data_IF_300963709838
#
_entry.id   IF_300963709838
#
_cell.length_a   1.000
_cell.length_b   1.000
_cell.length_c   1.000
_cell.angle_alpha   90.00
_cell.angle_beta   90.00
_cell.angle_gamma   90.00
#
_symmetry.space_group_name_H-M   'P 1'
#
loop_
_entity.id
_entity.type
_entity.pdbx_description
1 polymer ?
#
# COMPACT_ATOMS: atom_id res chain seq x y z
N UNK A 1 28.26 1.99 -8.36
CA UNK A 1 28.49 0.89 -7.44
C UNK A 1 29.32 1.42 -6.28
N UNK A 2 29.19 1.23 -5.18
CA UNK A 2 29.74 1.70 -4.09
C UNK A 2 31.00 2.39 -4.02
N UNK A 3 32.06 2.00 -5.06
CA UNK A 3 33.35 1.74 -5.21
C UNK A 3 34.18 3.60 -5.17
N UNK A 4 32.97 4.05 -6.07
CA UNK A 4 33.16 5.21 -7.01
C UNK A 4 32.72 6.59 -6.12
N UNK A 5 32.43 6.52 -4.90
CA UNK A 5 32.04 7.29 -3.90
C UNK A 5 33.24 7.65 -3.19
N UNK A 6 33.84 6.50 -2.90
CA UNK A 6 35.01 6.85 -1.69
C UNK A 6 36.13 7.11 -2.62
N UNK A 7 36.09 7.38 -3.76
CA UNK A 7 37.86 7.72 -4.74
C UNK A 7 37.30 9.93 -4.36
N UNK A 8 36.12 10.13 -4.34
CA UNK A 8 35.99 11.36 -4.25
C UNK A 8 35.84 12.14 -2.92
N UNK A 9 35.90 11.14 -1.76
CA UNK A 9 35.95 11.83 -0.57
C UNK A 9 37.54 12.27 -0.28
N UNK A 10 38.27 11.90 -0.52
CA UNK A 10 39.66 12.13 0.02
C UNK A 10 39.87 11.31 1.38
N UNK A 11 39.13 10.29 1.79
CA UNK A 11 39.41 9.48 2.58
C UNK A 11 40.33 8.18 2.91
N UNK A 12 41.18 7.90 3.81
CA UNK A 12 42.14 7.24 4.17
C UNK A 12 41.55 5.72 3.84
N UNK A 13 43.08 5.55 2.63
CA UNK A 13 42.80 4.21 2.40
C UNK A 13 42.45 3.23 3.52
N UNK A 14 41.72 2.65 4.34
CA UNK A 14 41.33 1.36 4.40
C UNK A 14 41.22 0.78 3.73
N UNK A 15 42.65 -0.54 3.62
CA UNK A 15 42.05 -1.65 2.93
C UNK A 15 41.43 -2.75 3.67
N UNK A 16 39.79 -2.30 3.05
CA UNK A 16 39.37 -3.14 3.39
C UNK A 16 39.05 -4.72 2.84
N UNK A 17 39.23 -5.43 3.62
CA UNK A 17 39.69 -6.75 3.14
C UNK A 17 38.55 -7.29 2.68
N UNK A 18 38.15 -7.47 0.59
CA UNK A 18 37.32 -8.13 0.22
C UNK A 18 37.30 -9.47 1.00
N UNK A 19 35.98 -9.67 0.98
CA UNK A 19 35.66 -11.49 1.82
C UNK A 19 35.97 -11.56 -0.06
N UNK A 20 36.08 -13.43 -0.12
CA UNK A 20 35.65 -14.03 -1.17
C UNK A 20 34.09 -13.73 -1.74
N UNK A 21 33.80 -13.96 -2.82
CA UNK A 21 32.52 -13.70 -2.83
C UNK A 21 31.89 -15.40 -3.37
N UNK A 22 31.15 -15.23 -2.16
CA UNK A 22 30.32 -16.78 -1.54
C UNK A 22 28.91 -16.64 -3.06
N UNK A 23 29.43 -17.63 -4.01
CA UNK A 23 28.50 -17.85 -5.02
C UNK A 23 27.05 -18.34 -3.97
N UNK A 24 25.96 -17.68 -4.57
CA UNK A 24 24.20 -18.30 -3.84
C UNK A 24 23.49 -17.73 -5.02
N UNK A 25 22.47 -18.63 -4.79
CA UNK A 25 21.26 -19.23 -5.74
C UNK A 25 20.27 -18.59 -5.38
N UNK A 26 20.20 -17.40 -5.12
CA UNK A 26 18.93 -16.52 -4.77
C UNK A 26 18.26 -15.47 -6.24
N UNK A 27 16.85 -15.76 -5.74
CA UNK A 27 15.77 -14.97 -6.89
C UNK A 27 15.65 -13.22 -5.71
N UNK A 28 16.20 -12.47 -6.84
CA UNK A 28 15.75 -11.16 -6.22
C UNK A 28 14.61 -10.47 -6.72
N UNK A 29 13.85 -10.08 -6.00
CA UNK A 29 12.52 -9.05 -6.07
C UNK A 29 12.69 -7.88 -5.86
N UNK A 30 12.45 -6.83 -6.54
CA UNK A 30 12.35 -5.40 -6.03
C UNK A 30 10.86 -4.98 -6.22
N UNK A 31 10.66 -4.04 -5.27
CA UNK A 31 9.11 -3.63 -5.08
C UNK A 31 9.21 -2.39 -4.63
N UNK A 32 8.54 -1.60 -5.67
CA UNK A 32 8.96 -0.16 -5.51
C UNK A 32 8.51 0.99 -6.48
N UNK A 33 8.02 2.29 -6.35
CA UNK A 33 7.10 3.23 -7.07
C UNK A 33 7.82 3.03 -8.43
N UNK A 34 6.96 3.59 -9.49
CA UNK A 34 7.23 3.44 -10.92
C UNK A 34 8.06 4.54 -11.35
N UNK A 35 8.47 5.66 -10.43
CA UNK A 35 9.48 6.43 -10.39
C UNK A 35 10.87 6.04 -10.04
N UNK A 36 10.86 4.96 -8.61
CA UNK A 36 12.22 4.26 -8.85
C UNK A 36 12.61 3.49 -9.79
N UNK A 37 11.69 2.83 -10.32
CA UNK A 37 12.13 1.72 -11.35
C UNK A 37 12.69 2.77 -12.76
N UNK A 38 12.17 3.81 -13.06
CA UNK A 38 13.06 4.86 -14.03
C UNK A 38 14.18 4.77 -13.65
N UNK A 39 14.43 5.51 -12.54
CA UNK A 39 15.15 6.16 -12.04
C UNK A 39 16.42 4.95 -11.97
N UNK A 40 16.22 4.03 -11.56
CA UNK A 40 17.54 2.95 -11.76
C UNK A 40 17.35 2.22 -13.24
N UNK A 41 16.70 2.21 -13.86
CA UNK A 41 16.85 1.86 -15.25
C UNK A 41 17.35 3.18 -15.82
N UNK A 42 17.54 4.27 -16.01
CA UNK A 42 17.94 5.45 -16.51
C UNK A 42 20.08 5.76 -16.07
N UNK A 43 20.12 4.84 -14.71
CA UNK A 43 20.93 5.33 -14.13
C UNK A 43 21.91 3.99 -13.86
N UNK A 44 21.22 3.17 -13.73
CA UNK A 44 21.96 1.75 -13.84
C UNK A 44 21.97 0.97 -14.86
N UNK A 45 23.20 0.88 -15.42
CA UNK A 45 22.96 0.44 -16.85
C UNK A 45 23.45 -1.43 -16.57
N UNK A 46 23.70 -2.20 -15.50
CA UNK A 46 23.31 -2.89 -14.99
C UNK A 46 21.74 -3.85 -14.53
N UNK A 47 20.74 -2.89 -14.42
CA UNK A 47 20.19 -2.99 -13.69
C UNK A 47 18.88 -3.53 -14.73
N UNK A 48 18.85 -3.46 -15.84
CA UNK A 48 17.81 -4.01 -17.12
C UNK A 48 18.45 -4.96 -17.19
N UNK A 49 19.66 -5.40 -17.30
CA UNK A 49 20.67 -6.69 -17.78
C UNK A 49 19.88 -7.71 -16.41
N UNK A 50 20.12 -7.27 -15.37
CA UNK A 50 19.66 -8.39 -14.11
C UNK A 50 18.39 -8.78 -13.76
N UNK A 51 17.36 -7.07 -13.99
CA UNK A 51 15.85 -6.96 -14.05
C UNK A 51 15.66 -7.25 -15.44
N UNK A 52 15.03 -8.11 -15.97
CA UNK A 52 14.30 -8.45 -17.02
C UNK A 52 12.44 -8.48 -17.11
N UNK A 53 11.98 -8.81 -15.92
CA UNK A 53 11.12 -8.73 -15.67
C UNK A 53 10.20 -7.60 -15.03
N UNK A 54 9.26 -7.31 -15.55
CA UNK A 54 8.47 -6.27 -15.08
C UNK A 54 6.89 -6.40 -14.60
N UNK A 55 6.39 -6.32 -13.40
CA UNK A 55 5.08 -6.65 -13.18
C UNK A 55 4.40 -5.24 -12.49
N UNK A 56 3.87 -4.43 -13.47
CA UNK A 56 2.94 -3.22 -13.25
C UNK A 56 1.68 -3.42 -12.38
N UNK A 57 1.04 -2.75 -11.52
CA UNK A 57 -0.03 -2.94 -10.21
C UNK A 57 -0.92 -1.77 -11.07
N UNK A 58 -1.75 -1.86 -11.77
CA UNK A 58 -2.77 -0.56 -11.77
C UNK A 58 -3.45 0.12 -10.24
N UNK A 59 -3.66 1.25 -10.54
CA UNK A 59 -4.21 1.60 -9.32
C UNK A 59 -5.64 1.84 -9.27
N UNK A 60 -6.34 0.94 -10.31
CA UNK A 60 -7.67 0.94 -10.37
C UNK A 60 -8.36 0.13 -10.43
N UNK A 61 -9.38 -0.67 -10.44
CA UNK A 61 -9.70 -1.83 -10.96
C UNK A 61 -11.86 -1.24 -11.69
N UNK A 62 -11.83 -1.96 -12.43
CA UNK A 62 -13.87 -1.63 -13.04
C UNK A 62 -14.34 -2.21 -11.70
N UNK A 63 -15.65 -1.72 -11.31
CA UNK A 63 -16.61 -1.58 -10.54
C UNK A 63 -17.47 -2.38 -10.96
N UNK A 64 -17.69 -3.97 -10.91
CA UNK A 64 -18.53 -4.81 -11.37
C UNK A 64 -18.79 -5.64 -10.32
N UNK A 65 -19.52 -6.15 -10.43
CA UNK A 65 -19.91 -7.56 -9.09
C UNK A 65 -18.77 -8.41 -8.60
N UNK A 66 -17.95 -9.16 -9.43
CA UNK A 66 -16.62 -9.76 -8.95
C UNK A 66 -15.71 -8.94 -8.45
N UNK A 67 -15.46 -7.79 -8.98
CA UNK A 67 -14.69 -7.01 -7.94
C UNK A 67 -15.26 -6.48 -6.70
N UNK A 68 -16.70 -6.10 -6.65
CA UNK A 68 -17.22 -5.89 -5.18
C UNK A 68 -17.18 -7.10 -4.26
N UNK A 69 -17.57 -8.32 -4.95
CA UNK A 69 -17.52 -9.20 -3.75
C UNK A 69 -15.72 -9.30 -4.00
N UNK A 70 -14.76 -9.14 -4.55
CA UNK A 70 -13.52 -9.80 -3.82
C UNK A 70 -13.00 -8.57 -2.70
N UNK A 71 -13.45 -7.49 -2.79
CA UNK A 71 -13.58 -6.45 -1.93
C UNK A 71 -14.33 -6.80 -0.46
N UNK A 72 -15.15 -7.20 -0.53
CA UNK A 72 -16.27 -7.97 0.30
C UNK A 72 -15.35 -9.35 0.94
N UNK A 73 -14.94 -9.97 0.14
CA UNK A 73 -14.31 -11.41 0.72
C UNK A 73 -12.58 -10.54 1.42
N UNK A 74 -12.31 -9.58 0.92
CA UNK A 74 -10.52 -8.67 1.45
C UNK A 74 -11.30 -8.50 3.05
N UNK A 75 -12.71 -7.68 2.70
CA UNK A 75 -13.00 -7.58 4.63
C UNK A 75 -13.14 -8.29 5.25
N UNK A 76 -13.84 -9.30 4.87
CA UNK A 76 -14.14 -10.74 5.60
C UNK A 76 -13.10 -11.07 6.35
N UNK A 77 -11.74 -11.15 5.09
CA UNK A 77 -10.71 -11.69 5.66
C UNK A 77 -9.85 -10.85 6.71
N UNK A 78 -9.96 -9.50 6.31
CA UNK A 78 -9.19 -8.52 7.80
C UNK A 78 -9.57 -8.98 9.08
N UNK A 79 -11.22 -8.54 8.69
CA UNK A 79 -11.65 -8.86 10.48
C UNK A 79 -11.02 -10.10 10.64
N UNK A 80 -11.12 -11.01 10.28
CA UNK A 80 -10.65 -12.68 10.65
C UNK A 80 -8.64 -12.54 11.55
N UNK A 81 -8.03 -12.25 10.41
CA UNK A 81 -6.88 -11.63 10.45
C UNK A 81 -6.59 -10.83 11.68
N UNK A 82 -7.07 -9.66 12.04
CA UNK A 82 -7.17 -8.41 12.84
C UNK A 82 -7.90 -8.86 14.09
N UNK A 83 -8.60 -10.31 13.98
CA UNK A 83 -9.57 -10.33 15.04
C UNK A 83 -10.54 -9.05 15.66
N UNK A 84 -10.75 -8.59 14.55
CA UNK A 84 -11.86 -6.87 14.82
C UNK A 84 -13.09 -7.27 14.87
N UNK A 85 -14.21 -6.33 15.24
CA UNK A 85 -15.68 -6.61 14.89
C UNK A 85 -15.96 -6.39 13.05
N UNK A 86 -16.75 -7.70 12.88
CA UNK A 86 -17.53 -7.57 11.64
C UNK A 86 -18.21 -6.62 11.02
N UNK A 87 -18.53 -6.41 9.47
CA UNK A 87 -18.65 -5.54 9.14
C UNK A 87 -20.19 -5.96 8.65
N UNK A 88 -21.00 -5.10 8.76
CA UNK A 88 -22.07 -5.38 7.94
C UNK A 88 -22.69 -4.60 7.10
N UNK A 89 -23.72 -5.25 5.96
CA UNK A 89 -23.63 -4.83 4.55
C UNK A 89 -23.63 -3.62 4.26
N UNK A 90 -24.10 -2.92 5.18
CA UNK A 90 -24.20 -1.03 5.21
C UNK A 90 -22.71 -0.65 4.84
N UNK A 91 -22.23 -1.29 6.23
CA UNK A 91 -20.53 -0.96 6.21
C UNK A 91 -19.51 -1.29 4.66
N UNK A 92 -19.71 -2.61 4.34
CA UNK A 92 -19.64 -2.67 3.27
C UNK A 92 -19.42 -1.89 2.22
N UNK A 93 -20.82 -1.77 1.80
CA UNK A 93 -21.39 -0.51 0.68
C UNK A 93 -20.37 0.15 0.87
N UNK A 94 -20.41 1.13 1.97
CA UNK A 94 -19.89 2.47 2.54
C UNK A 94 -17.93 2.32 2.08
N UNK A 95 -17.72 1.39 2.04
CA UNK A 95 -16.12 1.33 2.20
C UNK A 95 -15.95 1.29 0.57
N UNK A 96 -16.66 0.38 0.02
CA UNK A 96 -16.71 0.12 -1.53
C UNK A 96 -16.83 1.66 -2.31
N UNK A 97 -17.86 2.54 -1.77
CA UNK A 97 -18.15 4.25 -2.32
C UNK A 97 -16.47 4.38 -2.09
N UNK A 98 -16.35 4.33 -0.57
CA UNK A 98 -14.84 5.25 -0.43
C UNK A 98 -13.72 4.76 -1.46
N UNK A 99 -13.86 3.35 -1.79
CA UNK A 99 -13.19 3.23 -2.48
C UNK A 99 -13.26 3.96 -3.74
N UNK A 100 -14.43 3.98 -4.37
CA UNK A 100 -14.72 4.36 -5.60
C UNK A 100 -14.47 5.81 -5.95
N UNK A 101 -14.77 6.67 -4.21
CA UNK A 101 -14.23 7.94 -3.87
C UNK A 101 -12.67 8.51 -4.60
N UNK A 102 -11.86 7.21 -3.79
CA UNK A 102 -10.70 7.37 -3.36
C UNK A 102 -9.58 7.56 -5.23
N UNK A 103 -10.31 6.88 -6.45
CA UNK A 103 -9.80 7.34 -7.38
C UNK A 103 -10.83 8.38 -8.37
N UNK A 104 -11.61 9.01 -7.49
CA UNK A 104 -12.49 9.70 -8.53
C UNK A 104 -13.65 9.27 -9.55
N UNK A 105 -14.20 8.15 -9.62
CA UNK A 105 -14.84 7.50 -10.75
C UNK A 105 -15.77 6.57 -10.13
N UNK A 106 -16.99 6.59 -10.59
CA UNK A 106 -18.05 5.99 -10.60
C UNK A 106 -18.01 4.62 -11.09
N UNK A 107 -16.77 4.29 -12.07
CA UNK A 107 -17.27 3.55 -12.41
C UNK A 107 -15.83 2.23 -12.44
N UNK A 108 -14.79 3.14 -11.25
CA UNK A 108 -13.83 2.26 -11.05
C UNK A 108 -13.69 1.97 -9.42
N UNK A 109 -12.60 0.75 -9.03
CA UNK A 109 -12.65 1.07 -7.16
C UNK A 109 -11.11 1.22 -7.57
N UNK A 110 -10.60 1.71 -6.31
CA UNK A 110 -9.12 1.61 -6.09
C UNK A 110 -8.18 0.06 -5.61
N UNK A 111 -7.30 -0.29 -6.02
CA UNK A 111 -6.35 -1.27 -5.92
C UNK A 111 -5.64 -0.68 -4.83
N UNK A 112 -5.73 0.39 -4.11
CA UNK A 112 -4.87 0.37 -2.77
C UNK A 112 -5.48 -0.26 -1.68
N UNK A 113 -5.18 -1.32 -1.71
CA UNK A 113 -5.50 -2.14 -0.15
C UNK A 113 -5.41 -1.50 0.81
N UNK A 114 -3.61 -1.31 1.18
CA UNK A 114 -3.60 -0.14 2.68
C UNK A 114 -4.30 0.34 2.80
N UNK A 115 -4.98 1.28 1.87
CA UNK A 115 -6.03 2.65 2.20
C UNK A 115 -7.24 2.13 2.80
N UNK A 116 -7.99 1.16 2.41
CA UNK A 116 -9.33 0.36 2.61
C UNK A 116 -8.76 -0.22 3.97
N UNK A 117 -7.87 -0.79 4.44
CA UNK A 117 -7.43 -1.38 5.38
C UNK A 117 -7.08 -0.31 6.21
N UNK A 118 -6.72 1.04 6.05
CA UNK A 118 -6.51 2.48 7.27
C UNK A 118 -8.21 2.04 7.69
N UNK A 119 -8.86 2.46 7.09
CA UNK A 119 -10.25 2.69 7.12
C UNK A 119 -11.12 1.48 8.04
N UNK A 120 -10.90 0.56 7.41
CA UNK A 120 -11.67 -0.63 8.08
C UNK A 120 -10.98 -0.73 9.59
N UNK A 121 -9.64 -0.32 9.95
CA UNK A 121 -9.08 -0.62 11.16
C UNK A 121 -9.49 0.39 12.15
N UNK A 122 -10.18 1.89 11.63
CA UNK A 122 -10.26 3.06 12.18
C UNK A 122 -12.10 2.80 12.03
N UNK A 123 -12.49 2.46 11.30
CA UNK A 123 -13.86 2.29 11.55
C UNK A 123 -14.56 0.92 12.42
N UNK A 124 -13.49 -0.24 12.79
CA UNK A 124 -13.46 -0.67 13.78
C UNK A 124 -13.31 -0.41 15.12
N UNK A 125 -12.27 0.49 15.60
CA UNK A 125 -11.73 1.21 16.23
C UNK A 125 -12.79 1.79 17.03
N UNK A 126 -13.57 2.76 15.87
CA UNK A 126 -14.63 3.74 15.80
C UNK A 126 -16.05 2.63 16.85
N UNK A 127 -16.45 1.61 16.68
CA UNK A 127 -17.63 0.68 16.70
C UNK A 127 -16.95 -0.04 18.56
N UNK A 128 -15.71 -0.59 18.44
CA UNK A 128 -15.30 -1.06 19.77
C UNK A 128 -15.30 -0.02 20.89
N UNK A 129 -15.26 1.23 20.60
CA UNK A 129 -15.26 2.38 21.60
C UNK A 129 -16.56 2.48 22.24
N UNK A 130 -17.32 2.52 21.01
CA UNK A 130 -18.92 2.80 20.93
C UNK A 130 -19.84 1.42 21.72
N UNK A 131 -18.76 0.25 22.34
CA UNK A 131 -19.03 -0.82 22.73
C UNK A 131 -20.06 -1.83 21.48
N UNK A 132 -19.96 -1.55 20.21
CA UNK A 132 -20.78 -2.05 19.02
C UNK A 132 -20.37 -3.39 19.18
N UNK A 133 -21.60 -4.74 18.73
CA UNK A 133 -20.95 -5.85 18.11
C UNK A 133 -20.68 -6.03 16.77
N UNK A 134 -21.06 -5.01 15.56
CA UNK A 134 -21.05 -4.63 14.46
C UNK A 134 -20.51 -4.12 13.54
N UNK A 135 -19.91 -3.53 12.55
CA UNK A 135 -19.46 -2.10 12.40
C UNK A 135 -20.58 -1.92 11.46
N UNK A 136 -21.38 -0.80 11.47
CA UNK A 136 -22.19 0.12 10.04
C UNK A 136 -21.56 0.88 9.36
N UNK A 137 -22.43 1.25 8.80
CA UNK A 137 -22.09 2.44 7.66
C UNK A 137 -21.84 3.79 8.18
N UNK A 138 -22.00 3.98 9.55
CA UNK A 138 -21.91 5.04 10.31
C UNK A 138 -20.61 5.09 10.87
N UNK A 139 -19.38 3.98 11.25
CA UNK A 139 -18.02 3.91 11.47
C UNK A 139 -17.59 4.43 10.32
N UNK A 140 -17.87 4.04 8.90
CA UNK A 140 -17.11 4.20 8.24
C UNK A 140 -17.24 5.77 7.70
N UNK A 141 -18.02 6.55 7.91
CA UNK A 141 -18.53 7.83 7.59
C UNK A 141 -17.26 8.66 8.51
N UNK A 142 -17.59 8.04 9.49
CA UNK A 142 -16.97 8.76 11.22
C UNK A 142 -15.12 8.65 10.74
N UNK A 143 -15.01 7.23 10.38
CA UNK A 143 -13.38 7.25 10.14
C UNK A 143 -13.15 7.85 8.87
N UNK A 144 -13.80 8.11 7.82
CA UNK A 144 -13.60 8.93 6.57
C UNK A 144 -13.50 10.46 6.80
N UNK A 145 -14.37 11.11 7.80
CA UNK A 145 -14.78 12.45 8.45
C UNK A 145 -13.13 12.83 8.93
N UNK A 146 -12.92 11.86 9.73
CA UNK A 146 -12.04 11.91 10.92
C UNK A 146 -10.69 12.04 9.58
N UNK A 147 -10.40 11.22 9.19
CA UNK A 147 -9.07 11.17 8.39
C UNK A 147 -9.45 12.12 7.22
N UNK A 148 -10.08 12.90 6.61
CA UNK A 148 -10.15 13.69 5.94
C UNK A 148 -9.93 14.75 6.58
N UNK A 149 -10.71 15.61 7.96
CA UNK A 149 -9.76 16.39 8.88
C UNK A 149 -8.59 16.42 9.38
N UNK A 150 -7.71 15.07 9.45
CA UNK A 150 -6.25 15.29 9.60
C UNK A 150 -6.16 15.37 8.67
N UNK A 151 -6.05 15.01 7.70
CA UNK A 151 -5.36 15.70 6.01
C UNK A 151 -5.01 16.93 5.80
N UNK A 152 -6.26 17.36 6.35
CA UNK A 152 -6.58 18.79 5.77
C UNK A 152 -5.85 19.64 7.13
N UNK A 153 -5.73 19.25 8.29
CA UNK A 153 -5.06 20.01 9.26
C UNK A 153 -3.74 20.20 8.71
N UNK A 154 -2.66 18.61 8.12
CA UNK A 154 -1.54 19.18 7.95
C UNK A 154 -1.29 19.89 6.78
N UNK A 155 -2.11 20.49 5.67
CA UNK A 155 -1.81 21.48 5.03
C UNK A 155 -1.55 22.83 5.45
N UNK A 156 -2.19 23.18 6.80
CA UNK A 156 -2.02 24.39 7.36
C UNK A 156 -0.69 24.49 8.23
N UNK A 157 0.19 23.56 8.47
CA UNK A 157 1.50 23.61 9.40
C UNK A 157 2.21 23.57 8.61
#
# INVERSE_FOLDING_TARGET
TMENLRDQVGAIAVTTLKPEPIPSDVKVILVGGAYYYELLRGYDEDFSKLFKIRADFDYEMDRNDENIFKIAGFISKFCENEKTLPFDSSAVASVIEYSSRSVESQKKLSTRFNLIAEILAESATWAQLDNAEIVTAEYVKKAEEEKAWYNNYKDFM
#
